data_IF_653847942779
#
_entry.id   IF_653847942779
#
_cell.length_a   1.000
_cell.length_b   1.000
_cell.length_c   1.000
_cell.angle_alpha   90.00
_cell.angle_beta   90.00
_cell.angle_gamma   90.00
#
_symmetry.space_group_name_H-M   'P 1'
#
loop_
_entity.id
_entity.type
_entity.pdbx_description
1 polymer ?
#
# COMPACT_ATOMS: atom_id res chain seq x y z
N UNK A 1 9.15 14.99 1.22
CA UNK A 1 9.69 13.75 1.23
C UNK A 1 9.33 13.13 -0.57
N UNK A 2 10.15 12.48 -0.79
CA UNK A 2 10.20 11.87 -2.06
C UNK A 2 8.86 10.76 -2.16
N UNK A 3 8.31 10.15 -3.26
CA UNK A 3 7.58 8.92 -3.21
C UNK A 3 8.37 7.68 -2.60
N UNK A 4 9.90 7.57 -3.23
CA UNK A 4 10.65 6.43 -2.59
C UNK A 4 11.25 6.68 -1.51
N UNK A 5 10.91 7.53 -0.33
CA UNK A 5 11.39 8.09 1.08
C UNK A 5 10.12 6.87 1.50
N UNK A 6 9.40 7.33 1.16
CA UNK A 6 8.04 6.32 1.76
C UNK A 6 7.69 4.94 1.13
N UNK A 7 8.56 4.73 0.58
CA UNK A 7 8.06 3.04 -0.31
C UNK A 7 9.78 2.51 0.93
N UNK A 8 10.87 3.42 0.74
CA UNK A 8 12.02 2.73 1.94
C UNK A 8 11.69 2.66 3.69
N UNK A 9 10.86 3.68 3.82
CA UNK A 9 9.69 3.93 4.94
C UNK A 9 9.37 2.32 5.62
N UNK A 10 8.92 2.21 4.30
CA UNK A 10 7.36 0.82 4.58
C UNK A 10 8.43 0.02 4.77
N UNK A 11 8.99 -0.19 3.81
CA UNK A 11 10.45 -1.82 3.68
C UNK A 11 10.75 -1.98 4.79
N UNK A 12 11.75 -0.55 5.72
CA UNK A 12 11.94 -1.05 6.64
C UNK A 12 11.10 -0.95 7.84
N UNK A 13 9.86 -0.61 7.60
CA UNK A 13 9.13 -0.75 8.97
C UNK A 13 8.38 -2.00 8.89
N UNK A 14 8.03 -2.45 7.84
CA UNK A 14 7.22 -4.07 7.75
C UNK A 14 7.83 -5.14 6.60
N UNK A 15 8.90 -4.75 6.46
CA UNK A 15 10.12 -5.70 6.00
C UNK A 15 9.31 -6.31 4.03
N UNK A 16 8.26 -5.14 3.86
CA UNK A 16 7.83 -5.68 2.49
C UNK A 16 8.10 -4.39 1.30
N UNK A 17 7.91 -5.19 0.64
CA UNK A 17 7.94 -4.18 -0.63
C UNK A 17 6.19 -3.79 -1.27
N UNK A 18 6.19 -2.95 -2.35
CA UNK A 18 4.85 -2.79 -2.73
C UNK A 18 4.16 -3.88 -3.29
N UNK A 19 5.55 -4.53 -3.57
CA UNK A 19 5.10 -5.75 -5.12
C UNK A 19 3.98 -7.14 -3.96
N UNK A 20 4.46 -6.89 -3.01
CA UNK A 20 4.14 -7.51 -1.64
C UNK A 20 2.95 -7.63 -1.12
N UNK A 21 2.85 -6.57 -0.98
CA UNK A 21 1.78 -5.65 -0.29
C UNK A 21 0.23 -5.67 -1.66
N UNK A 22 0.83 -5.72 -2.40
CA UNK A 22 -0.27 -6.02 -4.08
C UNK A 22 -0.54 -7.62 -4.14
N UNK A 23 0.42 -7.84 -3.92
CA UNK A 23 0.21 -10.12 -3.78
C UNK A 23 -0.65 -9.95 -2.57
N UNK A 24 -0.71 -9.38 -1.87
CA UNK A 24 -1.80 -9.92 -0.63
C UNK A 24 -2.81 -9.16 -0.28
N UNK A 25 -3.23 -8.04 -1.17
CA UNK A 25 -3.96 -7.30 -1.77
C UNK A 25 -5.09 -8.22 -2.62
N UNK A 26 -4.60 -9.05 -3.81
CA UNK A 26 -5.19 -9.48 -4.64
C UNK A 26 -5.86 -10.78 -3.93
N UNK A 27 -5.01 -10.78 -3.18
CA UNK A 27 -5.30 -12.57 -2.46
C UNK A 27 -6.93 -12.25 -1.22
N UNK A 28 -6.62 -10.98 -1.06
CA UNK A 28 -7.83 -10.61 -0.47
C UNK A 28 -8.86 -10.25 -0.82
N UNK A 29 -8.64 -10.05 -2.22
CA UNK A 29 -9.83 -9.27 -3.20
C UNK A 29 -10.26 -8.06 -3.20
N UNK A 30 -8.59 -7.31 -2.57
CA UNK A 30 -9.18 -6.07 -2.54
C UNK A 30 -8.47 -5.16 -4.24
N UNK A 31 -8.22 -5.99 -4.92
CA UNK A 31 -7.90 -5.40 -5.82
C UNK A 31 -9.05 -5.62 -7.14
N UNK A 32 -9.86 -5.96 -6.80
CA UNK A 32 -11.77 -6.41 -7.72
C UNK A 32 -12.18 -5.17 -8.08
N UNK A 33 -12.27 -5.00 -8.84
CA UNK A 33 -13.70 -3.72 -9.61
C UNK A 33 -14.61 -3.58 -8.33
N UNK A 34 -14.83 -2.14 -7.70
CA UNK A 34 -15.80 -1.95 -7.22
C UNK A 34 -15.06 -1.54 -6.08
N UNK A 35 -13.86 -2.38 -5.50
CA UNK A 35 -13.32 -1.80 -3.81
C UNK A 35 -12.94 -0.23 -3.82
N UNK A 36 -12.92 0.20 -3.13
CA UNK A 36 -12.46 1.72 -2.60
C UNK A 36 -11.62 2.13 -2.17
N UNK A 37 -10.88 2.82 -2.81
CA UNK A 37 -9.39 3.17 -2.31
C UNK A 37 -9.48 3.35 -0.93
N UNK A 38 -10.40 3.61 0.32
CA UNK A 38 -10.30 3.72 1.48
C UNK A 38 -10.34 2.32 2.20
N UNK A 39 -11.20 1.61 1.30
CA UNK A 39 -11.01 0.56 1.88
C UNK A 39 -9.60 -0.40 1.82
N UNK A 40 -8.66 -0.11 0.74
CA UNK A 40 -7.29 -0.42 0.86
C UNK A 40 -6.66 0.39 1.52
N UNK A 41 -6.70 1.52 1.73
CA UNK A 41 -5.84 2.45 3.17
C UNK A 41 -5.73 1.59 4.56
N UNK A 42 -7.53 1.79 4.75
CA UNK A 42 -7.72 1.11 5.97
C UNK A 42 -7.50 0.00 6.48
N UNK A 43 -7.11 -1.10 5.44
CA UNK A 43 -6.70 -2.32 5.56
C UNK A 43 -4.66 -1.93 6.15
N UNK A 44 -4.38 -1.17 5.46
CA UNK A 44 -3.01 -1.09 4.94
C UNK A 44 -2.74 -0.47 6.50
N UNK A 45 -3.50 0.63 7.16
CA UNK A 45 -3.05 1.49 8.46
C UNK A 45 -3.91 -0.07 9.68
N UNK A 46 -4.53 -0.96 9.26
CA UNK A 46 -4.72 -1.90 10.27
C UNK A 46 -3.98 -2.67 10.42
N UNK A 47 -3.47 -3.05 9.29
CA UNK A 47 -2.79 -4.50 9.59
C UNK A 47 -0.86 -4.58 9.53
N UNK A 48 -0.69 -3.67 9.07
CA UNK A 48 0.55 -3.03 9.03
C UNK A 48 1.05 -2.33 9.62
N UNK A 49 -0.18 -0.96 10.34
CA UNK A 49 0.18 0.02 10.90
C UNK A 49 1.14 0.95 10.51
N UNK A 50 0.76 1.44 9.52
CA UNK A 50 0.86 2.63 8.54
C UNK A 50 -0.22 3.83 8.33
N UNK A 51 0.79 4.57 8.53
CA UNK A 51 0.06 6.06 8.85
C UNK A 51 -0.43 6.48 7.29
N UNK A 52 -1.37 7.39 6.94
CA UNK A 52 -2.04 7.80 6.01
C UNK A 52 -1.44 8.10 4.66
N UNK A 53 -0.43 8.44 5.03
CA UNK A 53 0.73 8.82 3.79
C UNK A 53 1.61 7.79 3.01
N UNK A 54 1.85 7.01 4.25
CA UNK A 54 2.34 5.63 3.31
C UNK A 54 1.46 4.98 2.76
N UNK A 55 0.50 4.73 4.05
CA UNK A 55 -0.95 3.48 2.96
C UNK A 55 -0.88 4.33 1.79
N UNK A 56 -1.30 5.37 1.61
CA UNK A 56 -1.65 6.12 0.42
C UNK A 56 -0.69 5.92 -0.94
N UNK A 57 0.82 5.62 -0.16
CA UNK A 57 1.70 5.67 -1.12
C UNK A 57 1.77 4.37 -1.95
N UNK A 58 0.99 3.32 -0.90
CA UNK A 58 1.09 1.91 -1.41
C UNK A 58 -0.06 2.10 -2.47
N UNK A 59 -1.53 2.57 -2.33
CA UNK A 59 -2.15 2.33 -3.17
C UNK A 59 -1.65 3.26 -4.27
N UNK A 60 -0.89 3.96 -4.17
CA UNK A 60 -0.38 4.48 -5.65
C UNK A 60 0.23 3.87 -6.62
N UNK A 61 0.73 2.80 -6.02
CA UNK A 61 1.66 1.27 -6.55
C UNK A 61 0.54 0.50 -7.42
N UNK A 62 -0.33 0.39 -6.62
CA UNK A 62 -1.42 -0.15 -7.15
C UNK A 62 -1.77 0.32 -7.99
N UNK A 63 -1.79 1.02 -8.52
CA UNK A 63 -2.53 1.79 -9.74
C UNK A 63 -1.29 2.57 -10.68
N UNK A 64 -0.91 1.69 -10.36
CA UNK A 64 0.99 2.14 -11.40
C UNK A 64 1.27 3.23 -11.52
N UNK A 65 1.41 4.24 -10.41
CA UNK A 65 2.04 5.75 -10.19
C UNK A 65 3.24 5.31 -9.13
N UNK A 66 4.15 4.58 -9.48
CA UNK A 66 5.35 4.43 -8.79
C UNK A 66 6.76 4.81 -9.54
N UNK A 67 6.33 6.15 -10.27
CA UNK A 67 7.28 6.60 -10.58
C UNK A 67 7.22 8.37 -10.50
#
# INVERSE_FOLDING_TARGET
MSFQAYIDNIKAKTGKTPNDFKKLAEKKGLLKAGVKAGEIVAWLKKDFDLGHGHAMAIYATFKGKTK
#
